data_IF_450866220680
#
_entry.id   IF_450866220680
#
_cell.length_a   1.000
_cell.length_b   1.000
_cell.length_c   1.000
_cell.angle_alpha   90.00
_cell.angle_beta   90.00
_cell.angle_gamma   90.00
#
_symmetry.space_group_name_H-M   'P 1'
#
loop_
_entity.id
_entity.type
_entity.pdbx_description
1 polymer ?
#
# COMPACT_ATOMS: atom_id res chain seq x y z
N UNK A 1 -24.82 -21.78 12.22
CA UNK A 1 -23.83 -20.59 12.70
C UNK A 1 -23.52 -20.01 11.27
N UNK A 2 -23.63 -18.83 11.42
CA UNK A 2 -23.96 -17.68 10.43
C UNK A 2 -21.84 -17.60 9.77
N UNK A 3 -22.24 -17.79 8.28
CA UNK A 3 -21.28 -17.53 7.64
C UNK A 3 -20.17 -16.20 7.11
N UNK A 4 -19.38 -15.82 7.46
CA UNK A 4 -18.47 -14.47 6.83
C UNK A 4 -17.35 -14.88 6.24
N UNK A 5 -17.23 -14.61 4.92
CA UNK A 5 -16.12 -14.38 3.92
C UNK A 5 -15.52 -13.74 4.35
N UNK A 6 -14.04 -13.94 4.39
CA UNK A 6 -13.46 -12.43 3.98
C UNK A 6 -12.23 -11.82 3.05
N UNK A 7 -11.99 -11.51 2.00
CA UNK A 7 -11.14 -11.54 0.75
C UNK A 7 -10.29 -10.73 0.93
N UNK A 8 -9.33 -11.07 1.49
CA UNK A 8 -7.87 -9.78 1.98
C UNK A 8 -7.14 -9.97 3.40
N UNK A 9 -5.94 -10.14 3.55
CA UNK A 9 -5.22 -10.23 5.11
C UNK A 9 -4.94 -8.70 4.87
N UNK A 10 -4.90 -7.90 4.35
CA UNK A 10 -4.63 -6.78 4.39
C UNK A 10 -4.72 -5.96 6.18
N UNK A 11 -4.86 -4.63 5.66
CA UNK A 11 -5.73 -3.96 7.22
C UNK A 11 -6.83 -3.83 7.18
N UNK A 12 -7.94 -3.58 6.40
CA UNK A 12 -9.35 -3.60 6.50
C UNK A 12 -9.69 -5.33 6.75
N UNK A 13 -9.27 -6.12 5.91
CA UNK A 13 -9.89 -7.27 6.03
C UNK A 13 -9.03 -7.90 7.81
N UNK A 14 -8.29 -7.88 8.39
CA UNK A 14 -7.73 -8.33 9.56
C UNK A 14 -8.28 -7.44 10.71
N UNK A 15 -9.16 -6.41 10.44
CA UNK A 15 -9.67 -5.36 11.57
C UNK A 15 -10.96 -5.94 11.21
N UNK A 16 -11.55 -6.19 10.19
CA UNK A 16 -13.24 -6.63 9.93
C UNK A 16 -12.64 -8.34 10.68
N UNK A 17 -12.08 -9.13 10.07
CA UNK A 17 -12.14 -10.36 10.88
C UNK A 17 -11.63 -10.20 12.71
N UNK A 18 -10.85 -9.49 13.18
CA UNK A 18 -11.08 -9.25 14.36
C UNK A 18 -12.13 -8.83 14.98
N UNK A 19 -12.99 -7.96 14.59
CA UNK A 19 -14.67 -7.71 15.10
C UNK A 19 -15.26 -8.63 15.17
N UNK A 20 -15.72 -9.34 13.93
CA UNK A 20 -16.51 -10.77 13.56
C UNK A 20 -15.90 -11.42 15.20
N UNK A 21 -14.79 -12.22 14.80
CA UNK A 21 -14.23 -12.94 15.92
C UNK A 21 -14.72 -13.10 17.53
N UNK A 22 -15.14 -12.02 17.31
CA UNK A 22 -15.08 -11.25 19.06
C UNK A 22 -16.49 -11.80 19.60
N UNK A 23 -17.30 -12.46 18.29
CA UNK A 23 -19.02 -12.88 18.44
C UNK A 23 -18.49 -14.28 18.28
N UNK A 24 -19.38 -15.22 19.09
CA UNK A 24 -18.95 -16.49 19.20
C UNK A 24 -20.52 -17.21 17.91
N UNK A 25 -21.05 -16.35 17.59
CA UNK A 25 -22.19 -16.53 16.95
C UNK A 25 -21.70 -16.32 15.39
N UNK A 26 -21.04 -16.44 15.06
CA UNK A 26 -20.27 -16.35 13.65
C UNK A 26 -19.41 -17.05 13.25
N UNK A 27 -19.21 -17.67 12.31
CA UNK A 27 -17.69 -18.76 12.04
C UNK A 27 -16.89 -17.29 10.51
N UNK A 28 -16.20 -16.94 11.24
CA UNK A 28 -15.45 -16.40 10.22
C UNK A 28 -14.45 -16.98 9.49
N UNK A 29 -14.24 -16.77 7.83
CA UNK A 29 -13.21 -17.51 7.19
C UNK A 29 -12.29 -15.87 6.09
N UNK A 30 -11.40 -16.20 6.42
CA UNK A 30 -10.38 -15.14 5.90
C UNK A 30 -9.51 -16.06 4.35
N UNK A 31 -9.02 -15.48 3.43
CA UNK A 31 -8.31 -15.81 2.40
C UNK A 31 -7.76 -14.60 2.05
N UNK A 32 -6.21 -15.15 1.52
CA UNK A 32 -5.22 -14.42 1.26
C UNK A 32 -4.14 -15.18 0.31
N UNK A 33 -3.69 -15.16 -0.85
CA UNK A 33 -2.60 -15.91 -1.21
C UNK A 33 -1.50 -15.61 -0.55
N UNK A 34 -0.85 -14.84 0.35
CA UNK A 34 0.07 -14.48 0.71
C UNK A 34 -0.13 -15.42 2.05
N UNK A 35 0.95 -15.57 2.80
CA UNK A 35 0.90 -16.00 4.24
C UNK A 35 1.05 -15.21 5.13
N UNK A 36 0.73 -13.76 5.09
CA UNK A 36 1.47 -12.60 5.68
C UNK A 36 0.74 -11.40 5.34
N UNK A 37 0.33 -10.99 6.52
CA UNK A 37 -0.20 -9.34 5.81
C UNK A 37 1.54 -8.43 5.86
N UNK A 38 1.21 -7.42 5.06
CA UNK A 38 2.69 -7.02 5.21
C UNK A 38 1.96 -4.92 5.34
N UNK A 39 3.11 -4.32 6.07
CA UNK A 39 3.13 -3.16 6.74
C UNK A 39 3.06 -2.20 5.34
N UNK A 40 2.19 -1.96 4.74
CA UNK A 40 2.78 -1.04 3.15
C UNK A 40 3.47 0.12 3.75
N UNK A 41 3.01 0.98 4.82
CA UNK A 41 3.57 2.61 4.88
C UNK A 41 4.86 2.89 5.29
N UNK A 42 6.06 1.60 5.13
CA UNK A 42 7.22 1.30 5.44
C UNK A 42 7.72 1.25 4.38
N UNK A 43 7.38 0.45 3.63
CA UNK A 43 8.53 -0.35 2.02
C UNK A 43 9.08 0.23 1.58
N UNK A 44 9.03 1.69 1.31
CA UNK A 44 9.78 2.75 0.65
C UNK A 44 11.07 2.78 1.72
N UNK A 45 10.93 2.84 3.13
CA UNK A 45 11.75 2.64 3.98
C UNK A 45 13.14 1.29 3.92
N UNK A 46 11.91 -0.10 3.93
CA UNK A 46 13.25 -0.90 3.40
C UNK A 46 13.89 -0.85 2.53
N UNK A 47 13.92 0.04 1.38
CA UNK A 47 14.52 0.08 0.57
C UNK A 47 15.68 0.86 0.73
N UNK A 48 15.65 1.81 1.90
CA UNK A 48 16.78 3.13 2.48
C UNK A 48 17.28 2.50 3.68
N UNK A 49 16.64 1.77 3.86
CA UNK A 49 17.43 1.23 5.81
C UNK A 49 17.19 0.17 6.10
N UNK A 50 16.72 -1.35 5.34
CA UNK A 50 16.92 -2.47 5.50
C UNK A 50 15.82 -3.03 6.58
N UNK A 51 14.83 -2.39 6.94
CA UNK A 51 13.97 -3.22 7.88
C UNK A 51 14.01 -4.36 7.94
N UNK A 52 14.09 -4.86 8.88
CA UNK A 52 13.47 -7.39 9.44
C UNK A 52 12.15 -7.29 8.48
N UNK A 53 12.22 -8.18 8.22
CA UNK A 53 10.91 -8.70 7.47
C UNK A 53 9.98 -9.02 8.60
N UNK A 54 10.49 -9.18 9.81
CA UNK A 54 9.81 -9.22 11.15
C UNK A 54 8.92 -7.96 11.61
N UNK A 55 9.77 -6.98 11.18
CA UNK A 55 9.02 -5.43 11.91
C UNK A 55 8.00 -5.31 10.68
N UNK A 56 8.05 -5.39 9.56
CA UNK A 56 7.13 -4.94 9.04
C UNK A 56 6.06 -5.89 7.90
N UNK A 57 6.14 -7.28 8.37
CA UNK A 57 5.06 -8.28 8.50
C UNK A 57 4.39 -9.42 9.42
N UNK A 58 2.92 -9.77 9.71
CA UNK A 58 2.60 -10.22 10.31
C UNK A 58 2.02 -12.00 9.70
N UNK A 59 2.16 -13.11 10.74
CA UNK A 59 1.51 -14.03 9.58
C UNK A 59 0.51 -14.26 10.24
N UNK A 60 -0.86 -14.51 8.83
CA UNK A 60 -1.98 -14.59 9.33
C UNK A 60 -2.56 -15.65 10.05
N UNK A 61 -1.75 -16.85 9.58
CA UNK A 61 -2.18 -17.78 10.62
C UNK A 61 -1.50 -17.76 12.36
N UNK A 62 -0.86 -16.85 12.31
CA UNK A 62 -1.05 -16.09 13.94
C UNK A 62 -2.03 -15.24 14.14
N UNK A 63 -2.39 -14.40 13.40
CA UNK A 63 -4.09 -13.90 13.63
C UNK A 63 -4.99 -14.77 13.72
N UNK A 64 -5.03 -15.68 12.82
CA UNK A 64 -6.05 -16.74 12.85
C UNK A 64 -6.27 -17.63 14.32
N UNK A 65 -5.31 -17.82 14.45
CA UNK A 65 -5.12 -18.40 16.33
C UNK A 65 -5.42 -17.36 17.29
N UNK A 66 -4.66 -16.36 17.09
CA UNK A 66 -4.81 -15.21 17.57
C UNK A 66 -6.48 -14.75 18.36
N UNK A 67 -7.26 -14.40 17.41
CA UNK A 67 -8.67 -13.88 17.19
C UNK A 67 -9.95 -14.69 17.19
N UNK A 68 -9.46 -16.20 16.64
CA UNK A 68 -10.36 -17.29 16.81
C UNK A 68 -10.95 -17.40 14.96
N UNK A 69 -10.18 -16.64 13.90
CA UNK A 69 -10.29 -17.33 12.49
C UNK A 69 -10.07 -18.09 11.98
N UNK A 70 -10.63 -18.74 10.64
CA UNK A 70 -10.00 -19.69 9.92
C UNK A 70 -9.65 -18.71 8.81
N UNK A 71 -8.22 -19.29 8.52
CA UNK A 71 -7.42 -18.81 7.39
C UNK A 71 -7.08 -19.81 6.23
N UNK A 72 -7.25 -19.44 5.08
CA UNK A 72 -7.47 -20.24 4.02
C UNK A 72 -5.99 -19.21 3.02
N UNK A 73 -4.81 -20.05 3.17
CA UNK A 73 -3.88 -19.24 2.30
C UNK A 73 -3.99 -19.75 0.93
N UNK A 74 -5.05 -19.04 0.37
CA UNK A 74 -5.67 -19.21 -1.31
C UNK A 74 -6.05 -17.61 -2.08
N UNK A 75 -5.89 -18.08 -3.27
CA UNK A 75 -6.51 -16.58 -3.72
C UNK A 75 -8.24 -17.03 -3.91
N UNK A 76 -9.06 -16.05 -3.82
CA UNK A 76 -10.06 -16.10 -4.43
C UNK A 76 -10.18 -15.82 -5.89
N UNK A 77 -10.68 -16.72 -6.64
CA UNK A 77 -10.91 -16.78 -7.99
C UNK A 77 -12.31 -16.20 -8.24
N UNK A 78 -13.63 -17.19 -7.96
CA UNK A 78 -14.74 -16.80 -8.64
C UNK A 78 -15.46 -16.22 -7.36
N UNK A 79 -16.18 -14.76 -7.71
CA UNK A 79 -17.49 -14.65 -6.60
C UNK A 79 -18.90 -15.09 -6.97
N UNK A 80 -19.68 -15.91 -6.69
CA UNK A 80 -21.04 -16.21 -6.89
C UNK A 80 -21.68 -15.34 -5.95
N UNK A 81 -23.07 -15.36 -6.04
CA UNK A 81 -23.90 -14.45 -5.21
C UNK A 81 -24.22 -15.08 -3.33
N UNK A 82 -23.50 -16.49 -3.61
CA UNK A 82 -23.40 -17.05 -1.84
C UNK A 82 -22.39 -17.60 -2.09
N UNK A 83 -21.39 -17.68 -2.89
CA UNK A 83 -20.32 -18.70 -2.74
C UNK A 83 -18.87 -18.11 -2.67
N UNK A 84 -17.89 -18.05 -2.35
CA UNK A 84 -15.94 -18.02 -3.01
C UNK A 84 -15.86 -19.13 -3.45
N UNK A 85 -15.15 -19.30 -4.55
CA UNK A 85 -14.50 -20.13 -4.99
C UNK A 85 -13.18 -19.72 -5.00
N UNK A 86 -11.96 -21.09 -4.22
CA UNK A 86 -10.03 -20.98 -4.60
C UNK A 86 -10.17 -21.90 -6.05
N UNK A 87 -8.91 -22.21 -5.45
CA UNK A 87 -8.31 -23.06 -6.73
C UNK A 87 -8.93 -24.25 -5.87
N UNK A 88 -8.71 -24.37 -4.24
CA UNK A 88 -9.06 -25.74 -3.74
C UNK A 88 -10.27 -26.28 -3.24
N UNK A 89 -10.65 -24.93 -2.78
CA UNK A 89 -12.19 -24.77 -1.94
C UNK A 89 -13.25 -23.99 -2.02
N UNK A 90 -14.68 -24.07 -1.92
CA UNK A 90 -15.77 -23.21 -2.30
C UNK A 90 -16.31 -23.01 -0.98
N UNK A 91 -16.31 -21.88 -0.74
CA UNK A 91 -16.69 -21.74 0.63
C UNK A 91 -18.20 -20.47 0.75
N UNK A 92 -19.28 -21.13 1.14
CA UNK A 92 -20.35 -20.76 0.61
C UNK A 92 -20.56 -19.40 2.43
N UNK A 93 -21.21 -18.27 2.14
CA UNK A 93 -21.26 -17.29 2.74
C UNK A 93 -22.33 -16.53 3.03
N UNK A 94 -22.99 -16.34 4.17
CA UNK A 94 -24.08 -15.29 4.36
C UNK A 94 -23.98 -13.93 4.32
N UNK A 95 -22.61 -13.08 4.64
CA UNK A 95 -22.21 -12.28 4.44
C UNK A 95 -20.81 -12.24 3.78
N UNK A 96 -20.19 -11.21 2.74
CA UNK A 96 -18.82 -11.49 1.81
C UNK A 96 -18.09 -9.85 2.25
N UNK A 97 -16.78 -10.06 2.55
CA UNK A 97 -16.31 -8.33 3.03
C UNK A 97 -15.02 -8.52 1.93
N UNK A 98 -14.91 -7.90 0.98
CA UNK A 98 -13.78 -7.91 -0.11
C UNK A 98 -13.02 -7.19 0.19
N UNK A 99 -12.10 -7.39 0.83
CA UNK A 99 -10.70 -6.31 1.39
C UNK A 99 -9.49 -6.56 0.49
N UNK A 100 -9.79 -6.77 -1.06
CA UNK A 100 -8.27 -6.92 -1.65
C UNK A 100 -7.82 -5.78 -1.90
N UNK A 101 -7.88 -4.87 -1.43
CA UNK A 101 -6.72 -3.41 -1.58
C UNK A 101 -6.54 -3.49 -3.08
N UNK A 102 -5.53 -2.94 -3.51
CA UNK A 102 -5.03 -2.16 -4.76
C UNK A 102 -4.35 -2.91 -5.02
N UNK A 103 -3.76 -2.71 -6.22
CA UNK A 103 -2.60 -3.40 -7.17
C UNK A 103 -1.63 -2.39 -7.62
N UNK A 104 -0.63 -2.26 -8.48
CA UNK A 104 -0.22 -1.63 -9.10
C UNK A 104 -0.77 -1.39 -10.48
N UNK A 105 -0.95 0.12 -11.20
CA UNK A 105 -1.32 0.06 -12.62
C UNK A 105 -0.26 0.13 -13.49
N UNK A 106 -0.01 -0.60 -14.59
CA UNK A 106 0.63 -0.53 -15.43
C UNK A 106 0.08 -0.03 -16.77
N UNK A 107 -1.67 0.63 -16.55
CA UNK A 107 -1.75 1.08 -17.46
C UNK A 107 -1.97 0.35 -19.19
N UNK A 108 -2.00 -0.90 -18.84
CA UNK A 108 -2.57 -1.68 -20.09
C UNK A 108 -1.20 -2.21 -20.81
N UNK A 109 0.34 -1.70 -20.49
CA UNK A 109 1.68 -2.11 -20.99
C UNK A 109 1.88 -3.26 -20.19
N UNK A 110 1.95 -4.10 -20.54
CA UNK A 110 2.75 -5.48 -20.37
C UNK A 110 3.86 -5.39 -20.05
N UNK A 111 4.83 -4.87 -21.08
CA UNK A 111 6.10 -4.54 -21.27
C UNK A 111 6.83 -3.79 -19.88
N UNK A 112 5.88 -2.98 -19.16
CA UNK A 112 6.20 -1.96 -18.57
C UNK A 112 6.27 -3.28 -16.88
N UNK A 113 5.22 -3.95 -16.95
CA UNK A 113 5.04 -5.11 -15.96
C UNK A 113 6.73 -5.84 -15.82
N UNK A 114 6.44 -6.60 -16.78
CA UNK A 114 7.18 -7.68 -17.22
C UNK A 114 9.25 -6.82 -16.72
N UNK A 115 9.05 -5.61 -17.61
CA UNK A 115 10.94 -5.15 -16.53
C UNK A 115 11.01 -3.84 -16.19
N UNK A 116 9.75 -3.79 -15.47
CA UNK A 116 9.69 -2.93 -14.33
C UNK A 116 9.93 -3.57 -12.40
N UNK A 117 9.68 -2.65 -11.32
CA UNK A 117 9.95 -3.75 -10.24
C UNK A 117 9.06 -2.04 -9.62
N UNK A 118 7.55 -2.78 -9.07
CA UNK A 118 6.59 -2.06 -8.40
C UNK A 118 6.90 -2.40 -7.07
N UNK A 119 5.99 -1.36 -5.57
CA UNK A 119 6.69 -1.35 -4.78
C UNK A 119 5.58 -1.47 -4.07
N UNK A 120 5.03 -2.54 -4.35
CA UNK A 120 3.30 -3.29 -3.37
C UNK A 120 3.79 -3.96 -2.31
N UNK A 121 4.80 -4.84 -2.47
CA UNK A 121 5.29 -5.86 -1.01
C UNK A 121 6.40 -5.82 -0.98
N UNK A 122 6.54 -6.73 0.56
CA UNK A 122 8.46 -6.64 1.10
C UNK A 122 9.39 -7.01 0.08
N UNK A 123 9.29 -7.94 -0.58
CA UNK A 123 10.43 -8.58 -1.34
C UNK A 123 10.12 -7.99 -2.72
N UNK A 124 9.18 -6.75 -3.24
CA UNK A 124 9.47 -5.45 -4.28
C UNK A 124 10.50 -4.95 -3.59
N UNK A 125 10.09 -4.37 -2.44
CA UNK A 125 11.45 -3.08 -1.74
C UNK A 125 12.70 -4.08 -1.44
N UNK A 126 12.82 -5.18 -1.23
CA UNK A 126 14.25 -6.08 -1.69
C UNK A 126 14.70 -6.04 -2.71
N UNK A 127 13.92 -6.08 -3.78
CA UNK A 127 14.10 -6.16 -5.44
C UNK A 127 15.02 -4.72 -5.67
N UNK A 128 13.90 -3.56 -5.27
CA UNK A 128 14.50 -2.21 -5.56
C UNK A 128 15.84 -1.57 -4.47
N UNK A 129 15.94 -2.36 -3.88
CA UNK A 129 17.44 -2.08 -2.82
C UNK A 129 18.51 -3.21 -3.47
N UNK A 130 17.93 -4.53 -3.65
CA UNK A 130 18.99 -4.91 -4.66
C UNK A 130 20.21 -4.28 -5.43
N UNK A 131 18.62 -4.45 -6.73
CA UNK A 131 19.09 -3.40 -7.78
C UNK A 131 19.54 -2.13 -7.92
N UNK A 132 19.72 -1.32 -6.51
CA UNK A 132 20.55 0.08 -6.52
C UNK A 132 21.76 -0.14 -5.91
N UNK A 133 21.86 -1.91 -4.85
CA UNK A 133 23.57 -1.88 -4.67
C UNK A 133 24.31 -2.66 -5.90
N UNK A 134 23.35 -3.43 -7.00
CA UNK A 134 24.00 -3.81 -7.84
C UNK A 134 25.34 -2.96 -8.55
N UNK A 135 26.77 -3.75 -9.00
CA UNK A 135 27.82 -2.67 -9.74
C UNK A 135 27.37 -2.66 -11.20
N UNK A 136 26.39 -3.11 -11.59
CA UNK A 136 25.97 -2.83 -13.15
C UNK A 136 25.05 -2.05 -13.18
N UNK A 137 24.18 -1.46 -12.25
CA UNK A 137 23.27 -0.50 -12.48
C UNK A 137 23.60 0.89 -11.17
N UNK A 138 23.88 2.10 -12.96
CA UNK A 138 24.47 2.97 -12.61
C UNK A 138 23.51 4.06 -12.67
N UNK A 139 22.14 3.86 -13.29
CA UNK A 139 21.40 4.56 -12.92
C UNK A 139 19.75 4.07 -12.22
N UNK A 140 18.91 4.15 -11.72
CA UNK A 140 17.50 4.46 -11.04
C UNK A 140 16.84 5.24 -11.40
N UNK A 141 15.68 5.12 -12.42
CA UNK A 141 14.94 5.76 -13.13
C UNK A 141 13.60 5.13 -12.21
N UNK A 142 12.52 6.03 -11.54
CA UNK A 142 11.69 6.21 -10.75
C UNK A 142 10.19 6.62 -11.64
N UNK A 143 9.74 5.82 -12.67
CA UNK A 143 8.11 6.45 -12.66
C UNK A 143 7.33 6.84 -11.57
N UNK A 144 6.78 7.98 -11.58
CA UNK A 144 5.53 8.34 -11.06
C UNK A 144 6.52 9.66 -9.79
N UNK A 145 6.51 10.72 -10.06
CA UNK A 145 6.67 11.60 -8.95
C UNK A 145 5.32 12.40 -7.50
N UNK A 146 4.60 11.12 -7.69
CA UNK A 146 3.65 10.89 -6.77
C UNK A 146 4.56 11.09 -4.98
N UNK A 147 3.56 10.93 -4.17
CA UNK A 147 4.36 10.91 -2.64
C UNK A 147 5.16 9.24 -2.23
N UNK A 148 4.39 8.03 -2.81
CA UNK A 148 5.82 7.06 -2.93
C UNK A 148 6.82 6.93 -3.89
N UNK A 149 6.91 7.76 -4.82
CA UNK A 149 7.85 7.94 -5.86
C UNK A 149 9.13 8.87 -5.12
N UNK A 150 8.81 10.11 -4.84
CA UNK A 150 9.52 10.57 -3.36
C UNK A 150 10.14 9.62 -2.75
N UNK A 151 8.89 9.32 -1.39
CA UNK A 151 9.51 8.39 -0.59
C UNK A 151 10.27 7.49 -1.54
N UNK A 152 10.69 6.18 -1.96
CA UNK A 152 11.50 5.50 -2.68
C UNK A 152 12.82 6.36 -3.35
N UNK A 153 12.45 7.60 -4.11
CA UNK A 153 13.64 8.18 -4.47
C UNK A 153 14.59 8.86 -3.38
N UNK A 154 13.80 9.49 -2.05
CA UNK A 154 15.27 9.74 -1.23
C UNK A 154 15.60 8.67 -0.47
N UNK A 155 14.99 7.21 -0.41
CA UNK A 155 15.39 6.48 0.43
C UNK A 155 16.50 5.83 -0.57
N UNK A 156 16.24 5.68 -1.49
CA UNK A 156 17.56 5.18 -2.23
C UNK A 156 18.55 6.26 -2.36
N UNK A 157 18.36 7.60 -2.64
CA UNK A 157 19.33 8.41 -1.91
C UNK A 157 20.37 8.31 -0.97
N UNK A 158 19.36 7.75 0.38
CA UNK A 158 19.86 7.70 1.36
C UNK A 158 20.72 6.51 1.74
N UNK A 159 20.44 5.14 0.76
CA UNK A 159 21.10 3.83 0.61
C UNK A 159 22.43 4.14 -0.17
N UNK A 160 22.39 4.96 -1.01
CA UNK A 160 23.39 4.90 -2.12
C UNK A 160 24.51 6.01 -1.43
N UNK A 161 24.22 6.85 -0.86
CA UNK A 161 25.02 7.53 0.46
C UNK A 161 25.88 7.05 1.33
N UNK A 162 25.23 5.72 2.00
CA UNK A 162 25.22 5.02 2.91
C UNK A 162 26.45 4.40 2.94
N UNK A 163 26.24 3.67 1.46
CA UNK A 163 27.38 2.73 0.88
C UNK A 163 28.25 3.13 0.03
N UNK A 164 28.23 4.50 0.48
CA UNK A 164 29.20 5.28 -0.58
C UNK A 164 29.16 5.03 -2.29
N UNK A 165 27.72 4.76 -2.96
CA UNK A 165 27.87 4.03 -4.29
C UNK A 165 27.22 5.44 -5.05
N UNK A 166 27.96 5.57 -6.32
CA UNK A 166 27.35 6.65 -7.24
C UNK A 166 26.29 6.26 -8.26
N UNK A 167 25.21 6.92 -7.65
CA UNK A 167 23.60 6.42 -8.39
C UNK A 167 23.26 7.66 -9.39
N UNK A 168 23.19 7.48 -10.23
CA UNK A 168 22.11 8.48 -11.02
C UNK A 168 20.45 8.41 -10.30
N UNK A 169 19.65 8.95 -9.73
CA UNK A 169 18.18 8.57 -9.53
C UNK A 169 17.35 9.90 -10.12
N UNK A 170 16.55 9.16 -11.02
CA UNK A 170 15.91 10.38 -11.90
C UNK A 170 14.51 9.87 -11.21
N UNK A 171 13.63 10.64 -10.88
CA UNK A 171 11.62 10.64 -10.96
C UNK A 171 11.63 11.25 -12.55
N UNK A 172 10.93 10.54 -12.42
CA UNK A 172 9.92 11.16 -14.05
C UNK A 172 8.12 10.57 -13.59
N UNK A 173 7.76 11.62 -14.40
CA UNK A 173 6.30 11.92 -14.44
C UNK A 173 5.32 12.60 -15.17
N UNK A 174 4.53 12.00 -16.06
CA UNK A 174 3.67 12.94 -17.15
C UNK A 174 3.01 14.08 -16.73
N UNK A 175 2.60 14.24 -15.65
CA UNK A 175 2.21 15.62 -15.05
C UNK A 175 3.12 17.15 -14.92
N UNK A 176 2.65 18.23 -14.87
CA UNK A 176 3.13 19.69 -14.62
C UNK A 176 3.84 19.39 -13.29
N UNK A 177 3.15 19.36 -12.57
CA UNK A 177 3.99 19.16 -11.03
C UNK A 177 3.97 17.79 -10.02
N UNK A 178 5.19 18.37 -8.99
CA UNK A 178 5.68 17.46 -8.52
C UNK A 178 4.70 17.24 -7.09
N UNK A 179 4.52 16.13 -6.81
CA UNK A 179 3.64 15.43 -5.90
C UNK A 179 1.97 16.48 -5.29
N UNK A 180 1.66 16.01 -6.75
CA UNK A 180 0.08 16.78 -6.97
C UNK A 180 -0.71 16.02 -5.56
N UNK A 181 -0.66 15.10 -4.65
CA UNK A 181 -1.20 15.26 -3.48
C UNK A 181 -0.95 16.08 -2.05
N UNK A 182 0.01 16.91 -2.28
CA UNK A 182 0.54 17.71 -1.08
C UNK A 182 -0.35 19.23 -1.58
N UNK A 183 -0.71 20.08 -0.51
CA UNK A 183 -0.97 21.12 -0.89
C UNK A 183 -0.05 22.00 -1.68
N UNK A 184 -0.28 22.86 -2.94
CA UNK A 184 0.85 23.56 -3.67
C UNK A 184 1.63 24.16 -3.02
N UNK A 185 1.82 25.07 -1.96
CA UNK A 185 2.39 25.57 -1.17
C UNK A 185 3.72 24.85 -0.86
N UNK A 186 3.54 23.42 -0.76
CA UNK A 186 4.54 22.92 -0.56
C UNK A 186 5.56 21.70 -1.45
N UNK A 187 4.78 21.95 -3.16
CA UNK A 187 5.21 21.72 -3.89
C UNK A 187 7.12 21.76 -4.60
N UNK A 188 7.04 23.43 -3.76
CA UNK A 188 8.49 23.53 -4.20
C UNK A 188 9.20 23.12 -3.04
N UNK A 189 9.21 23.10 -1.88
CA UNK A 189 9.81 22.02 -0.39
C UNK A 189 10.00 20.64 -0.93
N UNK A 190 9.35 19.97 -1.92
CA UNK A 190 9.42 18.87 -2.40
C UNK A 190 10.40 18.63 -3.21
N UNK A 191 10.63 19.75 -4.27
CA UNK A 191 11.46 19.54 -5.40
C UNK A 191 12.73 20.31 -5.15
N UNK A 192 12.93 21.63 -3.70
CA UNK A 192 13.96 21.64 -3.60
C UNK A 192 14.66 20.56 -2.58
N UNK A 193 13.64 19.83 -1.89
CA UNK A 193 14.20 18.71 -1.48
C UNK A 193 15.11 17.92 -2.26
N UNK A 194 14.47 17.12 -3.11
CA UNK A 194 15.11 15.91 -4.08
C UNK A 194 16.61 16.90 -4.60
N UNK A 195 16.55 18.21 -5.26
CA UNK A 195 17.58 18.93 -5.85
C UNK A 195 18.42 18.69 -4.78
N UNK A 196 18.56 19.16 -3.40
CA UNK A 196 19.62 19.03 -2.13
C UNK A 196 20.27 17.76 -2.21
N UNK A 197 19.40 16.55 -2.36
CA UNK A 197 19.74 15.35 -2.17
C UNK A 197 20.34 15.06 -3.39
N UNK A 198 20.12 15.51 -4.83
CA UNK A 198 20.94 15.08 -6.03
C UNK A 198 20.13 14.23 -6.54
N UNK A 199 18.38 14.54 -6.44
CA UNK A 199 17.46 13.42 -6.67
C UNK A 199 17.50 14.25 -8.45
N UNK A 200 17.54 13.65 -9.53
CA UNK A 200 16.57 14.44 -10.88
C UNK A 200 15.02 14.18 -11.10
N UNK A 201 14.71 15.22 -10.95
CA UNK A 201 13.26 15.49 -11.35
C UNK A 201 12.93 15.78 -12.65
N UNK A 202 12.07 15.56 -13.21
CA UNK A 202 11.27 15.36 -14.75
C UNK A 202 9.78 15.01 -14.69
N UNK A 203 9.52 16.11 -15.01
CA UNK A 203 8.05 16.55 -14.74
C UNK A 203 7.62 16.80 -16.90
N UNK A 204 6.16 16.21 -16.70
CA UNK A 204 5.92 16.32 -18.17
C UNK A 204 6.60 15.36 -19.04
N UNK A 205 7.11 13.80 -18.58
CA UNK A 205 8.03 12.95 -19.30
C UNK A 205 7.43 11.60 -18.88
N UNK A 206 7.45 10.48 -19.83
CA UNK A 206 7.22 9.60 -19.07
C UNK A 206 8.76 8.39 -19.46
N UNK A 207 9.08 7.43 -18.74
CA UNK A 207 9.80 6.35 -19.04
C UNK A 207 8.99 4.98 -19.25
N UNK A 208 9.92 4.45 -20.01
CA UNK A 208 9.70 2.94 -21.08
C UNK A 208 10.68 2.01 -21.02
N UNK A 209 10.71 1.27 -20.17
CA UNK A 209 11.91 -0.16 -20.69
C UNK A 209 12.40 -0.62 -22.06
N UNK A 210 13.39 -0.86 -22.63
CA UNK A 210 13.38 -1.41 -23.54
C UNK A 210 13.73 -2.75 -23.64
N UNK A 211 14.65 -2.68 -22.56
CA UNK A 211 15.10 -4.37 -21.63
C UNK A 211 15.09 -4.11 -20.25
N UNK A 212 15.95 -4.88 -19.62
CA UNK A 212 15.86 -5.55 -18.00
C UNK A 212 16.96 -4.47 -17.74
N UNK A 213 17.58 -3.36 -18.45
CA UNK A 213 18.85 -2.57 -18.47
C UNK A 213 18.48 -1.03 -19.20
N UNK A 214 17.68 -1.22 -19.77
CA UNK A 214 17.64 0.04 -20.57
C UNK A 214 16.58 0.76 -20.67
N UNK A 215 16.25 2.25 -20.17
CA UNK A 215 15.11 3.18 -20.38
C UNK A 215 15.25 4.34 -20.89
N UNK A 216 14.41 4.33 -22.00
CA UNK A 216 13.96 5.46 -22.86
C UNK A 216 13.19 6.58 -22.06
N UNK A 217 13.39 7.67 -22.78
CA UNK A 217 12.08 8.39 -21.70
C UNK A 217 11.50 8.91 -22.74
N UNK A 218 10.41 9.72 -22.98
CA UNK A 218 9.69 10.66 -23.98
C UNK A 218 10.51 11.53 -24.61
N UNK A 219 11.64 12.58 -23.60
CA UNK A 219 12.36 13.11 -24.77
C UNK A 219 13.40 12.63 -25.31
N UNK A 220 13.54 11.14 -25.93
CA UNK A 220 14.97 10.64 -26.57
C UNK A 220 15.76 10.21 -25.56
N UNK A 221 16.17 10.44 -24.39
CA UNK A 221 17.02 10.20 -23.77
C UNK A 221 17.11 8.97 -23.52
N UNK A 222 18.16 7.87 -23.81
CA UNK A 222 18.02 6.81 -23.42
C UNK A 222 19.35 6.30 -22.07
N UNK A 223 19.34 5.18 -21.36
CA UNK A 223 19.86 5.22 -19.97
C UNK A 223 20.07 3.74 -20.01
N UNK A 224 21.59 3.10 -20.40
CA UNK A 224 21.94 1.74 -20.22
C UNK A 224 22.39 1.64 -18.82
N UNK A 225 22.24 0.46 -18.86
CA UNK A 225 22.82 0.08 -17.15
C UNK A 225 21.50 0.43 -15.94
N UNK A 226 20.11 0.72 -16.43
CA UNK A 226 19.21 1.62 -15.72
C UNK A 226 18.29 0.18 -14.97
N UNK A 227 17.76 0.62 -14.18
CA UNK A 227 16.49 0.08 -13.76
C UNK A 227 15.39 0.88 -13.13
N UNK A 228 14.01 0.25 -13.81
CA UNK A 228 13.04 1.13 -13.63
C UNK A 228 12.10 0.36 -12.67
N UNK A 229 11.84 0.98 -11.49
CA UNK A 229 11.00 0.85 -10.20
C UNK A 229 9.50 1.93 -10.77
N UNK A 230 8.57 1.17 -10.69
CA UNK A 230 7.10 1.69 -10.95
C UNK A 230 6.41 2.26 -10.29
N UNK A 231 6.26 3.34 -9.84
CA UNK A 231 5.08 4.20 -8.78
C UNK A 231 3.90 5.01 -9.48
N UNK A 232 4.11 4.41 -10.40
CA UNK A 232 2.84 5.03 -11.63
C UNK A 232 1.41 5.13 -11.36
N UNK A 233 0.56 5.34 -10.02
CA UNK A 233 -0.54 4.63 -9.78
C UNK A 233 -1.11 3.18 -9.66
N UNK A 234 -1.89 3.15 -8.78
CA UNK A 234 -2.63 2.17 -7.92
C UNK A 234 -4.14 1.72 -8.69
N UNK A 235 -4.78 0.78 -8.73
CA UNK A 235 -5.80 0.49 -9.15
C UNK A 235 -6.71 -0.99 -8.52
N UNK A 236 -7.87 -0.94 -8.18
CA UNK A 236 -8.18 -2.11 -7.65
C UNK A 236 -7.98 -3.75 -8.36
N UNK A 237 -8.27 -4.47 -7.69
CA UNK A 237 -7.80 -5.57 -8.32
C UNK A 237 -9.17 -6.35 -8.99
N UNK A 238 -8.56 -7.12 -9.91
CA UNK A 238 -9.66 -7.69 -10.89
C UNK A 238 -10.90 -8.22 -10.82
N UNK A 239 -10.71 -8.98 -9.59
CA UNK A 239 -11.46 -9.87 -8.78
C UNK A 239 -12.56 -9.28 -8.29
N UNK A 240 -12.80 -7.83 -8.21
CA UNK A 240 -14.10 -6.78 -8.04
C UNK A 240 -14.79 -6.72 -8.90
N UNK A 241 -14.32 -6.96 -10.03
CA UNK A 241 -15.17 -6.67 -11.93
C UNK A 241 -16.43 -7.55 -11.59
N UNK A 242 -16.37 -9.20 -10.76
CA UNK A 242 -16.91 -9.96 -10.84
C UNK A 242 -18.51 -8.99 -10.16
N UNK A 243 -18.01 -8.64 -9.08
CA UNK A 243 -19.16 -7.96 -7.58
C UNK A 243 -20.21 -6.96 -9.23
N UNK A 244 -20.41 -6.74 -10.11
CA UNK A 244 -21.52 -5.81 -11.05
C UNK A 244 -21.94 -4.60 -10.46
N UNK A 245 -20.67 -4.02 -10.32
CA UNK A 245 -21.17 -2.39 -9.45
C UNK A 245 -20.24 -1.58 -10.04
N UNK A 246 -21.05 -0.53 -9.47
CA UNK A 246 -20.31 1.12 -9.99
C UNK A 246 -18.59 1.30 -9.35
N UNK A 247 -18.00 1.63 -10.35
CA UNK A 247 -16.64 1.56 -10.54
C UNK A 247 -15.94 3.00 -11.05
N UNK A 248 -15.03 3.53 -9.93
CA UNK A 248 -13.96 4.53 -10.40
C UNK A 248 -13.07 4.10 -11.39
N UNK A 249 -12.32 5.43 -12.11
CA UNK A 249 -11.44 5.10 -13.20
C UNK A 249 -9.96 4.18 -12.99
N UNK A 250 -10.00 3.67 -10.98
CA UNK A 250 -8.86 3.18 -10.57
C UNK A 250 -9.36 1.79 -10.52
N UNK A 251 -10.63 1.93 -10.68
CA UNK A 251 -11.65 0.00 -10.44
C UNK A 251 -11.97 -0.40 -8.92
N UNK A 252 -11.67 1.05 -8.27
CA UNK A 252 -12.33 0.77 -7.12
C UNK A 252 -13.76 0.97 -6.91
N UNK A 253 -14.58 -0.04 -6.19
CA UNK A 253 -16.19 -0.30 -6.08
C UNK A 253 -16.78 0.64 -5.63
N UNK A 254 -17.92 1.56 -6.00
CA UNK A 254 -18.42 2.37 -5.47
C UNK A 254 -19.42 2.02 -4.50
N UNK A 255 -19.09 2.03 -3.49
CA UNK A 255 -19.85 1.78 -2.22
C UNK A 255 -20.71 2.96 -1.34
N UNK A 256 -21.58 2.09 -1.02
CA UNK A 256 -23.34 2.70 0.01
C UNK A 256 -22.39 3.40 1.02
N UNK A 257 -23.02 4.02 1.88
CA UNK A 257 -22.81 4.87 2.94
C UNK A 257 -22.90 3.77 3.73
N UNK A 258 -22.82 2.54 4.42
CA UNK A 258 -22.57 1.00 4.70
C UNK A 258 -21.52 0.78 4.26
N UNK A 259 -20.97 1.15 3.57
CA UNK A 259 -19.89 0.56 2.87
C UNK A 259 -20.46 -1.12 1.78
N UNK A 260 -21.92 -1.16 1.41
CA UNK A 260 -22.13 -2.00 0.80
C UNK A 260 -22.29 -1.82 -1.20
N UNK A 261 -22.12 -2.76 -1.50
CA UNK A 261 -22.21 -2.61 -2.97
C UNK A 261 -23.20 -3.59 -3.65
N UNK A 262 -23.81 -4.96 -2.65
CA UNK A 262 -24.82 -5.67 -2.58
C UNK A 262 -25.50 -5.68 -1.46
N UNK A 263 -26.91 -6.24 -1.08
CA UNK A 263 -27.10 -6.65 0.29
C UNK A 263 -26.69 -7.23 1.02
N UNK A 264 -25.83 -8.49 1.35
CA UNK A 264 -24.74 -9.10 1.81
C UNK A 264 -23.08 -8.85 1.36
N UNK A 265 -22.75 -7.90 0.41
CA UNK A 265 -21.59 -7.61 0.00
C UNK A 265 -21.17 -6.47 0.71
N UNK A 266 -19.62 -6.37 1.30
CA UNK A 266 -19.37 -5.30 1.91
C UNK A 266 -17.66 -5.20 1.43
N UNK A 267 -17.35 -3.51 0.65
CA UNK A 267 -16.36 -3.83 0.01
C UNK A 267 -15.77 -2.26 0.99
N UNK A 268 -14.22 -2.78 1.47
CA UNK A 268 -13.85 -2.30 2.56
C UNK A 268 -12.20 -1.82 1.69
N UNK A 269 -11.39 -0.60 2.78
CA UNK A 269 -10.03 -0.73 2.22
C UNK A 269 -10.01 0.34 0.90
N UNK A 270 -8.69 -0.49 -0.06
CA UNK A 270 -8.19 0.70 -0.68
C UNK A 270 -9.12 0.27 -2.13
N UNK A 271 -9.99 -1.25 -1.92
CA UNK A 271 -10.95 -1.69 -2.87
C UNK A 271 -11.99 -0.83 -2.84
N UNK A 272 -12.84 -0.14 -1.96
CA UNK A 272 -13.63 0.48 -1.83
C UNK A 272 -13.62 2.37 -2.84
N UNK A 273 -14.50 2.49 -2.76
CA UNK A 273 -14.58 3.85 -3.45
C UNK A 273 -15.82 4.56 -2.58
N UNK A 274 -15.15 5.50 -1.35
CA UNK A 274 -16.35 6.02 -0.60
C UNK A 274 -16.52 7.51 -1.49
N UNK A 275 -17.63 7.77 -1.52
CA UNK A 275 -17.35 8.96 -2.52
C UNK A 275 -18.04 10.25 -1.50
N UNK A 276 -17.46 11.11 -1.32
CA UNK A 276 -17.42 12.76 -0.85
C UNK A 276 -17.41 13.68 -1.33
N UNK A 277 -18.30 14.42 -1.94
CA UNK A 277 -18.32 15.81 -2.44
C UNK A 277 -18.12 15.36 -4.22
N UNK A 278 -18.45 14.51 -4.78
CA UNK A 278 -18.01 13.87 -5.85
C UNK A 278 -16.40 13.41 -6.19
N UNK A 279 -15.87 13.15 -4.93
CA UNK A 279 -14.66 12.43 -5.31
C UNK A 279 -14.71 11.02 -4.44
N UNK A 280 -13.82 10.02 -5.08
CA UNK A 280 -13.18 9.16 -4.17
C UNK A 280 -12.57 9.59 -2.82
N UNK A 281 -12.82 9.19 -1.54
CA UNK A 281 -11.76 9.31 -0.40
C UNK A 281 -10.43 8.67 -0.60
N UNK A 282 -9.15 9.29 -0.48
CA UNK A 282 -8.41 8.92 -0.65
C UNK A 282 -8.16 7.25 -0.04
N UNK A 283 -7.08 6.57 -0.76
CA UNK A 283 -6.85 5.50 -0.16
C UNK A 283 -5.55 5.63 1.30
N UNK A 284 -6.11 5.24 1.93
CA UNK A 284 -5.04 5.27 3.16
C UNK A 284 -5.21 3.98 4.44
N UNK A 285 -4.27 3.85 5.02
CA UNK A 285 -4.27 3.05 6.23
C UNK A 285 -5.33 3.13 7.25
N UNK A 286 -5.61 4.80 7.50
CA UNK A 286 -6.56 5.25 8.44
C UNK A 286 -7.77 4.76 7.94
N UNK A 287 -8.14 4.78 6.80
CA UNK A 287 -9.03 4.46 6.31
C UNK A 287 -10.05 2.94 6.28
N UNK A 288 -8.79 2.52 5.95
CA UNK A 288 -8.92 0.78 5.76
C UNK A 288 -9.03 -0.02 6.91
N UNK A 289 -8.31 0.33 8.12
CA UNK A 289 -8.90 0.23 9.71
C UNK A 289 -9.89 0.41 9.77
N UNK A 290 -10.67 1.82 9.82
CA UNK A 290 -11.90 2.20 10.20
C UNK A 290 -13.29 1.75 9.39
N UNK A 291 -13.29 1.19 7.97
CA UNK A 291 -13.94 0.45 7.24
C UNK A 291 -13.39 -0.75 7.36
N UNK A 292 -13.46 -1.68 7.60
CA UNK A 292 -12.69 -2.83 8.05
C UNK A 292 -13.58 -2.89 9.40
N UNK A 293 -13.52 -2.16 10.31
CA UNK A 293 -14.02 -2.17 11.36
C UNK A 293 -15.68 -2.36 11.37
N UNK A 294 -15.99 -1.45 10.51
CA UNK A 294 -17.25 -1.10 10.51
C UNK A 294 -18.00 -1.98 9.71
N UNK A 295 -17.31 -2.62 8.74
CA UNK A 295 -17.90 -3.69 7.51
C UNK A 295 -18.45 -4.69 8.52
N UNK A 296 -17.52 -5.52 9.63
CA UNK A 296 -17.42 -6.07 10.34
C UNK A 296 -18.74 -6.15 11.33
N UNK A 297 -18.75 -5.03 11.85
CA UNK A 297 -19.79 -4.76 12.80
C UNK A 297 -21.12 -4.95 11.87
N UNK A 298 -21.15 -3.96 10.53
CA UNK A 298 -21.91 -4.31 10.06
C UNK A 298 -22.74 -5.42 9.29
N UNK A 299 -22.09 -6.40 9.19
CA UNK A 299 -22.03 -7.66 8.70
C UNK A 299 -22.62 -8.41 10.13
N UNK A 300 -21.91 -8.47 10.84
CA UNK A 300 -23.07 -9.21 12.25
C UNK A 300 -24.40 -8.59 12.34
N UNK A 301 -24.09 -7.23 12.32
CA UNK A 301 -25.48 -6.65 12.44
C UNK A 301 -26.53 -7.05 11.32
N UNK A 302 -26.42 -7.28 10.28
CA UNK A 302 -27.12 -7.94 8.92
C UNK A 302 -27.79 -9.24 9.19
N UNK A 303 -26.39 -9.96 10.02
CA UNK A 303 -26.91 -11.44 10.00
C UNK A 303 -27.74 -11.38 11.21
N UNK A 304 -28.24 -10.40 12.05
CA UNK A 304 -28.78 -10.52 13.19
C UNK A 304 -29.82 -9.83 12.84
N UNK A 305 -30.34 -9.03 11.21
CA UNK A 305 -31.71 -8.11 11.50
C UNK A 305 -31.99 -6.69 12.03
N UNK A 306 -30.57 -6.49 12.03
CA UNK A 306 -30.56 -5.01 12.80
C UNK A 306 -30.38 -3.99 11.77
N UNK A 307 -30.22 -3.16 11.91
CA UNK A 307 -30.07 -1.82 11.05
C UNK A 307 -28.53 -1.90 11.21
N UNK A 308 -28.31 -1.70 9.70
CA UNK A 308 -26.71 -0.83 9.57
C UNK A 308 -26.19 0.46 9.63
N UNK A 309 -24.98 0.76 10.13
CA UNK A 309 -24.45 1.65 10.31
C UNK A 309 -23.54 2.80 9.53
N UNK A 310 -24.18 3.92 9.21
CA UNK A 310 -23.41 4.53 8.17
C UNK A 310 -21.74 4.75 8.63
N UNK A 311 -20.73 4.37 7.47
CA UNK A 311 -19.58 4.73 7.53
C UNK A 311 -19.49 6.20 8.01
N UNK A 312 -18.81 6.85 8.83
CA UNK A 312 -18.20 8.08 9.19
C UNK A 312 -16.65 8.08 9.18
N UNK A 313 -16.12 8.64 8.20
CA UNK A 313 -14.87 9.02 7.83
C UNK A 313 -14.36 10.23 8.85
N UNK A 314 -13.10 9.98 9.57
CA UNK A 314 -12.20 10.71 10.09
C UNK A 314 -10.87 10.43 9.47
N UNK A 315 -10.81 12.47 8.98
CA UNK A 315 -9.46 12.32 8.35
C UNK A 315 -8.45 13.08 9.43
N UNK A 316 -7.24 12.35 9.88
CA UNK A 316 -6.27 12.66 10.85
C UNK A 316 -5.45 13.28 9.33
N UNK A 317 -5.73 13.63 8.26
CA UNK A 317 -4.47 13.67 7.45
C UNK A 317 -3.59 12.88 6.73
N UNK A 318 -2.49 13.24 6.21
CA UNK A 318 -1.64 12.32 5.44
C UNK A 318 0.11 13.42 5.69
N UNK A 319 0.91 12.60 5.47
CA UNK A 319 2.54 13.12 5.71
C UNK A 319 2.93 12.06 4.86
N UNK A 320 3.88 12.99 3.61
CA UNK A 320 4.98 12.62 2.43
C UNK A 320 6.42 12.55 3.58
N UNK A 321 6.84 10.95 3.99
CA UNK A 321 7.99 11.63 4.97
C UNK A 321 9.26 11.42 3.72
N UNK A 322 10.40 12.24 3.86
CA UNK A 322 11.57 11.72 3.22
C UNK A 322 12.57 11.20 4.02
N UNK A 323 13.88 10.63 3.42
CA UNK A 323 14.66 9.85 3.84
C UNK A 323 15.63 10.65 4.63
N UNK A 324 15.58 12.06 4.39
CA UNK A 324 16.29 13.07 5.31
C UNK A 324 15.80 13.30 6.42
N UNK A 325 14.70 13.00 6.85
CA UNK A 325 14.26 13.45 8.19
C UNK A 325 13.17 14.28 8.43
N UNK A 326 12.75 14.95 7.12
CA UNK A 326 11.86 15.68 6.21
C UNK A 326 10.57 15.61 6.00
N UNK A 327 10.08 16.13 5.87
CA UNK A 327 8.25 15.68 5.17
C UNK A 327 7.74 16.74 5.45
N UNK A 328 6.38 16.44 4.40
CA UNK A 328 5.41 17.64 4.74
C UNK A 328 4.16 17.20 4.69
N UNK A 329 2.87 17.59 4.75
CA UNK A 329 1.33 17.03 4.70
C UNK A 329 0.66 18.01 5.18
N UNK A 330 -0.58 17.35 5.39
CA UNK A 330 -1.67 17.80 6.59
C UNK A 330 -1.76 17.05 7.81
N UNK A 331 -1.74 17.57 8.97
CA UNK A 331 -2.01 16.51 10.15
C UNK A 331 -3.31 17.74 10.63
N UNK A 332 -4.67 16.77 11.02
CA UNK A 332 -6.01 17.50 11.54
C UNK A 332 -6.18 18.43 10.75
N UNK A 333 -6.44 18.73 9.44
CA UNK A 333 -6.35 19.97 8.49
C UNK A 333 -5.13 20.95 8.70
N UNK A 334 -3.95 20.91 9.59
CA UNK A 334 -3.21 21.87 9.37
C UNK A 334 -2.25 21.32 8.51
N UNK A 335 -1.75 22.26 7.48
CA UNK A 335 -0.46 22.42 6.60
C UNK A 335 1.11 22.61 7.46
N UNK A 336 1.71 21.44 7.29
CA UNK A 336 3.00 20.83 7.95
C UNK A 336 4.16 20.51 7.43
N UNK A 337 5.52 21.22 7.51
CA UNK A 337 6.42 20.75 6.74
C UNK A 337 8.08 20.68 7.85
N UNK A 338 8.76 19.94 7.73
CA UNK A 338 9.98 19.87 8.28
C UNK A 338 10.46 18.43 8.98
N UNK A 339 10.91 18.68 10.23
CA UNK A 339 10.64 17.32 10.90
C UNK A 339 9.79 16.60 11.93
N UNK A 340 9.03 17.65 12.07
CA UNK A 340 7.82 17.34 12.94
C UNK A 340 6.56 16.03 11.95
N UNK A 341 5.75 16.32 10.89
CA UNK A 341 5.84 15.39 10.07
C UNK A 341 6.00 14.20 9.79
N UNK A 342 7.47 14.21 9.33
CA UNK A 342 8.76 13.19 9.71
C UNK A 342 8.29 12.07 11.03
N UNK A 343 8.52 12.64 12.11
CA UNK A 343 8.28 12.17 13.42
C UNK A 343 6.99 11.52 14.00
N UNK A 344 6.26 11.92 13.07
CA UNK A 344 4.73 12.17 13.13
C UNK A 344 4.31 10.37 12.25
N UNK A 345 5.14 10.47 11.01
CA UNK A 345 5.06 9.23 10.10
C UNK A 345 5.30 7.98 10.97
N UNK A 346 6.65 8.17 11.63
CA UNK A 346 7.18 6.90 12.28
C UNK A 346 6.48 7.03 13.74
N UNK A 347 6.02 7.71 14.18
CA UNK A 347 4.88 7.45 15.44
C UNK A 347 3.77 6.55 15.14
N UNK A 348 3.39 7.13 14.07
CA UNK A 348 2.15 6.35 13.16
C UNK A 348 2.55 5.00 13.05
N UNK A 349 3.38 4.38 12.56
CA UNK A 349 3.95 3.73 11.81
C UNK A 349 4.36 2.44 13.20
N UNK A 350 4.70 3.00 14.17
CA UNK A 350 4.80 2.23 15.43
C UNK A 350 4.12 1.68 15.91
N UNK A 351 2.79 2.86 16.17
CA UNK A 351 2.00 2.52 17.01
C UNK A 351 0.25 1.37 15.74
N UNK A 352 0.42 1.61 14.25
CA UNK A 352 -0.20 0.93 13.69
C UNK A 352 0.42 -0.64 13.41
N UNK A 353 1.61 -0.94 13.27
CA UNK A 353 2.39 -2.26 13.40
C UNK A 353 1.78 -3.15 14.09
N UNK A 354 1.51 -4.70 13.41
CA UNK A 354 0.80 -5.57 14.49
C UNK A 354 1.61 -6.27 15.38
N UNK A 355 1.48 -6.67 16.52
CA UNK A 355 1.91 -7.57 17.18
C UNK A 355 3.07 -6.41 18.72
N UNK A 356 3.49 -6.90 19.45
CA UNK A 356 4.41 -6.38 20.32
C UNK A 356 6.24 -6.75 19.60
N UNK A 357 6.31 -7.93 19.11
CA UNK A 357 7.51 -8.27 18.51
C UNK A 357 7.62 -7.07 16.92
N UNK A 358 7.06 -7.22 16.36
CA UNK A 358 7.07 -6.34 15.52
C UNK A 358 6.66 -4.96 16.00
N UNK A 359 6.77 -4.01 16.30
CA UNK A 359 6.61 -3.17 17.04
C UNK A 359 8.27 -2.99 18.26
N UNK A 360 8.47 -3.93 18.54
CA UNK A 360 10.00 -3.82 19.16
C UNK A 360 11.21 -3.61 18.13
N UNK A 361 10.98 -5.30 16.82
CA UNK A 361 11.28 -5.05 15.88
C UNK A 361 11.75 -3.51 15.04
N UNK A 362 10.63 -3.18 14.95
CA UNK A 362 10.41 -1.47 14.26
C UNK A 362 11.03 -0.41 14.87
N UNK A 363 10.67 -0.48 16.31
CA UNK A 363 11.52 0.60 17.32
C UNK A 363 13.44 0.25 16.89
N UNK A 364 13.31 -0.83 17.40
CA UNK A 364 15.38 -1.37 17.23
C UNK A 364 15.30 -0.81 16.00
N UNK A 365 15.09 -0.89 15.10
CA UNK A 365 15.37 -0.71 13.44
C UNK A 365 15.37 0.74 13.26
N UNK A 366 14.94 1.74 13.69
CA UNK A 366 14.62 3.34 13.96
C UNK A 366 15.73 3.57 14.48
N UNK A 367 15.76 2.92 15.75
CA UNK A 367 16.87 3.47 17.18
C UNK A 367 18.36 2.92 16.74
N UNK A 368 18.50 2.01 15.80
CA UNK A 368 19.92 1.44 15.46
C UNK A 368 20.61 1.91 14.50
N UNK A 369 20.06 2.95 14.26
CA UNK A 369 20.84 3.71 12.76
C UNK A 369 21.15 2.73 11.97
N UNK A 370 20.33 1.80 11.02
CA UNK A 370 20.77 1.19 9.72
C UNK A 370 21.94 0.47 9.98
N UNK A 371 22.47 -0.29 10.65
CA UNK A 371 23.69 -1.64 10.86
C UNK A 371 23.36 -2.98 10.51
N UNK A 372 21.98 -2.98 10.44
CA UNK A 372 21.18 -4.28 10.22
C UNK A 372 22.26 -5.37 8.58
N UNK A 373 22.60 -4.32 7.92
CA UNK A 373 23.31 -4.90 6.78
C UNK A 373 25.01 -5.85 7.01
N UNK A 374 25.17 -6.21 8.45
CA UNK A 374 26.27 -6.70 8.62
C UNK A 374 25.69 -8.14 8.37
N UNK A 375 24.74 -8.60 8.68
CA UNK A 375 24.77 -9.84 9.14
C UNK A 375 23.44 -10.87 8.36
N UNK A 376 24.02 -10.61 7.04
CA UNK A 376 23.26 -11.96 6.08
C UNK A 376 24.23 -11.66 5.00
N UNK A 377 25.14 -12.67 4.74
CA UNK A 377 26.19 -13.35 3.76
C UNK A 377 25.20 -13.64 2.57
#
# INVERSE_FOLDING_TARGET
>A
MKRVVILGGGFAGLFAARMLSRRGDVAVTLLDPRAESHFLPMLPDVVGRGFSREALTYPLRRAARRWGFTFVNEAAKEIDASTVRSACESLSYDALIVATGSTTNYHGQEEIRELSTPLEWFPHALRIRDEATDPSVGTIVIAGAGYTGIEVATNLRRLANHRSLTRRIVVVDPAEEICPVVPAKFRPYVAETCERMGIEVRLETTAQPLDGRTVELSDGERMDGASLVWSAGVRGVDLADQLDAEQTRSKRLVVDETLRVRENVFVVGDAAAVMREGSPLRMGVQFSISQGALAGENAARLLAGRPLEPYRPIDLGYVVPMANFRGCGVILGLSVRGVIPAMMHYVMCLYRTFGLEGRASLLASLLLRGDLDRKNP
#
